data_IF_954122482295
#
_entry.id   IF_954122482295
#
_cell.length_a   1.000
_cell.length_b   1.000
_cell.length_c   1.000
_cell.angle_alpha   90.00
_cell.angle_beta   90.00
_cell.angle_gamma   90.00
#
_symmetry.space_group_name_H-M   'P 1'
#
loop_
_entity.id
_entity.type
_entity.pdbx_description
1 polymer ?
2 non-polymer ?
3 water ?
#
# COMPACT_ATOMS: atom_id res chain seq x y z
N UNK A 1 -1.47 -9.94 -22.04
CA UNK A 1 -0.18 -9.47 -22.53
C UNK A 1 0.94 -9.79 -21.54
N UNK A 2 0.70 -9.47 -20.24
CA UNK A 2 1.70 -9.86 -19.26
C UNK A 2 1.28 -11.14 -18.54
N UNK A 3 2.17 -12.11 -18.38
CA UNK A 3 1.78 -13.37 -17.71
C UNK A 3 1.70 -13.22 -16.19
N UNK A 4 0.69 -13.89 -15.62
CA UNK A 4 0.41 -13.84 -14.19
C UNK A 4 -0.03 -15.23 -13.76
N UNK A 5 0.53 -15.73 -12.66
CA UNK A 5 0.27 -17.06 -12.16
C UNK A 5 -0.56 -16.98 -10.89
N UNK A 6 -1.77 -17.52 -10.93
CA UNK A 6 -2.65 -17.58 -9.78
C UNK A 6 -2.66 -19.01 -9.25
N UNK A 7 -2.43 -19.16 -7.95
CA UNK A 7 -2.25 -20.48 -7.35
C UNK A 7 -2.80 -20.48 -5.95
N UNK A 8 -3.22 -21.66 -5.48
CA UNK A 8 -3.70 -21.86 -4.12
C UNK A 8 -2.61 -22.60 -3.35
N UNK A 9 -2.32 -22.10 -2.14
CA UNK A 9 -1.21 -22.61 -1.35
C UNK A 9 -1.69 -22.95 0.04
N UNK A 10 -1.62 -24.22 0.41
CA UNK A 10 -2.00 -24.68 1.73
C UNK A 10 -0.81 -24.59 2.67
N UNK A 11 -1.03 -24.03 3.86
CA UNK A 11 0.00 -23.86 4.87
C UNK A 11 -0.48 -24.52 6.15
N UNK A 12 0.33 -25.43 6.69
CA UNK A 12 -0.07 -26.21 7.85
C UNK A 12 0.25 -25.51 9.16
N UNK A 13 1.51 -25.14 9.37
CA UNK A 13 1.95 -24.65 10.66
C UNK A 13 1.53 -23.20 10.88
N UNK A 14 1.40 -22.84 12.16
CA UNK A 14 1.04 -21.47 12.51
C UNK A 14 2.19 -20.51 12.22
N UNK A 15 3.43 -20.96 12.40
CA UNK A 15 4.59 -20.10 12.16
C UNK A 15 4.65 -19.65 10.71
N UNK A 16 4.40 -20.55 9.77
CA UNK A 16 4.51 -20.20 8.36
C UNK A 16 3.28 -19.46 7.83
N UNK A 17 2.09 -19.72 8.39
CA UNK A 17 0.94 -18.94 7.98
C UNK A 17 0.90 -17.55 8.61
N UNK A 18 1.57 -17.37 9.76
CA UNK A 18 1.74 -16.02 10.27
C UNK A 18 2.73 -15.23 9.43
N UNK A 19 3.82 -15.88 8.99
CA UNK A 19 4.78 -15.24 8.11
C UNK A 19 4.12 -14.90 6.77
N UNK A 20 3.33 -15.81 6.24
CA UNK A 20 2.59 -15.58 5.00
C UNK A 20 1.63 -14.41 5.11
N UNK A 21 0.99 -14.29 6.27
CA UNK A 21 -0.12 -13.35 6.42
C UNK A 21 0.37 -11.91 6.46
N UNK A 22 1.37 -11.63 7.29
CA UNK A 22 1.81 -10.27 7.54
C UNK A 22 2.94 -9.82 6.62
N UNK A 23 3.24 -10.57 5.55
CA UNK A 23 4.35 -10.18 4.69
C UNK A 23 4.14 -10.43 3.21
N UNK A 24 3.43 -11.48 2.78
CA UNK A 24 3.48 -11.87 1.38
C UNK A 24 2.86 -10.82 0.48
N UNK A 25 1.74 -10.22 0.89
CA UNK A 25 1.14 -9.17 0.07
C UNK A 25 2.06 -7.97 -0.05
N UNK A 26 2.63 -7.53 1.08
CA UNK A 26 3.53 -6.39 1.06
C UNK A 26 4.81 -6.69 0.29
N UNK A 27 5.29 -7.94 0.34
CA UNK A 27 6.52 -8.31 -0.36
C UNK A 27 6.27 -8.37 -1.87
N UNK A 28 5.15 -8.98 -2.28
CA UNK A 28 4.87 -9.10 -3.71
C UNK A 28 4.50 -7.76 -4.32
N UNK A 29 3.97 -6.83 -3.52
CA UNK A 29 3.82 -5.47 -3.98
C UNK A 29 5.17 -4.76 -4.05
N UNK A 30 6.09 -5.10 -3.16
CA UNK A 30 7.42 -4.51 -3.20
C UNK A 30 8.22 -5.02 -4.40
N UNK A 31 8.17 -6.33 -4.66
CA UNK A 31 8.82 -6.88 -5.86
C UNK A 31 8.25 -6.26 -7.12
N UNK A 32 6.95 -5.93 -7.12
CA UNK A 32 6.34 -5.29 -8.29
C UNK A 32 6.86 -3.88 -8.46
N UNK A 33 6.90 -3.11 -7.37
CA UNK A 33 7.41 -1.74 -7.44
C UNK A 33 8.87 -1.70 -7.86
N UNK A 34 9.66 -2.70 -7.46
CA UNK A 34 11.07 -2.73 -7.82
C UNK A 34 11.24 -2.94 -9.33
N UNK A 35 10.50 -3.91 -9.88
CA UNK A 35 10.55 -4.14 -11.32
C UNK A 35 10.12 -2.92 -12.12
N UNK A 36 9.22 -2.10 -11.55
CA UNK A 36 8.73 -0.93 -12.27
C UNK A 36 9.70 0.23 -12.13
N UNK A 37 10.18 0.48 -10.92
CA UNK A 37 11.12 1.58 -10.70
C UNK A 37 12.42 1.34 -11.47
N UNK A 38 12.86 0.09 -11.54
CA UNK A 38 14.10 -0.23 -12.26
C UNK A 38 13.91 -0.02 -13.76
N UNK A 39 12.74 -0.36 -14.30
CA UNK A 39 12.48 -0.11 -15.72
C UNK A 39 12.40 1.39 -16.02
N UNK A 40 12.09 2.21 -15.01
CA UNK A 40 12.11 3.66 -15.21
C UNK A 40 13.53 4.17 -15.23
N UNK A 41 14.42 3.59 -14.41
CA UNK A 41 15.79 4.05 -14.37
C UNK A 41 16.56 3.59 -15.61
N UNK A 42 16.13 2.51 -16.24
CA UNK A 42 16.65 2.14 -17.54
C UNK A 42 18.03 1.49 -17.54
N UNK A 43 18.95 2.02 -16.75
CA UNK A 43 20.35 1.59 -16.77
C UNK A 43 20.50 0.11 -16.45
N UNK A 44 20.82 -0.70 -17.46
CA UNK A 44 20.97 -2.13 -17.27
C UNK A 44 22.02 -2.46 -16.22
N UNK A 45 22.99 -1.56 -16.00
CA UNK A 45 23.98 -1.79 -14.95
C UNK A 45 23.30 -1.86 -13.57
N UNK A 46 22.49 -0.85 -13.25
CA UNK A 46 21.79 -0.86 -11.98
C UNK A 46 20.71 -1.93 -11.93
N UNK A 47 20.09 -2.24 -13.07
CA UNK A 47 19.05 -3.27 -13.09
C UNK A 47 19.65 -4.62 -12.70
N UNK A 48 20.80 -4.98 -13.29
CA UNK A 48 21.42 -6.26 -12.98
C UNK A 48 22.00 -6.27 -11.57
N UNK A 49 22.42 -5.11 -11.07
CA UNK A 49 22.96 -5.04 -9.72
C UNK A 49 21.88 -5.24 -8.68
N UNK A 50 20.69 -4.68 -8.90
CA UNK A 50 19.59 -4.83 -7.94
C UNK A 50 18.96 -6.21 -8.07
N UNK A 51 18.75 -6.68 -9.31
CA UNK A 51 18.27 -8.04 -9.52
C UNK A 51 19.17 -9.06 -8.82
N UNK A 52 20.48 -8.79 -8.78
CA UNK A 52 21.41 -9.72 -8.15
C UNK A 52 21.25 -9.73 -6.64
N UNK A 53 21.26 -8.54 -6.02
CA UNK A 53 21.19 -8.46 -4.56
C UNK A 53 19.89 -9.07 -4.05
N UNK A 54 18.79 -8.87 -4.79
CA UNK A 54 17.54 -9.52 -4.42
C UNK A 54 17.65 -11.04 -4.55
N UNK A 55 18.33 -11.49 -5.61
CA UNK A 55 18.46 -12.93 -5.84
C UNK A 55 19.27 -13.60 -4.74
N UNK A 56 20.33 -12.93 -4.27
CA UNK A 56 21.22 -13.54 -3.29
C UNK A 56 20.64 -13.54 -1.89
N UNK A 57 19.78 -12.56 -1.56
CA UNK A 57 19.13 -12.58 -0.26
C UNK A 57 18.07 -13.67 -0.20
N UNK A 58 17.36 -13.91 -1.30
CA UNK A 58 16.45 -15.04 -1.37
C UNK A 58 17.23 -16.35 -1.39
N UNK A 59 18.39 -16.36 -2.05
CA UNK A 59 19.20 -17.57 -2.14
C UNK A 59 19.75 -17.97 -0.78
N UNK A 60 20.27 -17.00 -0.02
CA UNK A 60 20.85 -17.29 1.28
C UNK A 60 19.82 -17.94 2.20
N UNK A 61 18.61 -17.36 2.27
CA UNK A 61 17.57 -17.92 3.13
C UNK A 61 17.16 -19.30 2.64
N UNK A 62 17.10 -19.50 1.33
CA UNK A 62 16.78 -20.82 0.79
C UNK A 62 17.88 -21.82 1.10
N UNK A 63 19.14 -21.40 0.99
CA UNK A 63 20.25 -22.28 1.30
C UNK A 63 20.24 -22.69 2.77
N UNK A 64 19.97 -21.74 3.66
CA UNK A 64 19.91 -22.05 5.08
C UNK A 64 18.71 -22.93 5.42
N UNK A 65 17.56 -22.70 4.76
CA UNK A 65 16.40 -23.54 4.98
C UNK A 65 16.66 -24.98 4.57
N UNK A 66 17.42 -25.19 3.50
CA UNK A 66 17.77 -26.55 3.09
C UNK A 66 18.74 -27.19 4.07
N UNK A 67 19.74 -26.44 4.52
CA UNK A 67 20.70 -26.97 5.49
C UNK A 67 19.99 -27.38 6.78
N UNK A 68 19.11 -26.52 7.29
CA UNK A 68 18.36 -26.85 8.51
C UNK A 68 17.41 -28.02 8.27
N UNK A 69 16.85 -28.13 7.06
CA UNK A 69 16.00 -29.26 6.74
C UNK A 69 16.81 -30.55 6.62
N UNK A 70 18.00 -30.46 6.02
CA UNK A 70 18.84 -31.64 5.86
C UNK A 70 19.33 -32.16 7.22
N UNK A 71 19.80 -31.26 8.09
CA UNK A 71 20.26 -31.68 9.41
C UNK A 71 19.11 -32.30 10.21
N UNK A 72 17.97 -31.62 10.28
CA UNK A 72 16.86 -32.11 11.08
C UNK A 72 16.24 -33.38 10.50
N UNK A 73 16.26 -33.53 9.17
CA UNK A 73 15.79 -34.77 8.57
C UNK A 73 16.74 -35.93 8.87
N UNK A 74 18.02 -35.64 9.11
CA UNK A 74 18.94 -36.66 9.56
C UNK A 74 18.59 -37.12 10.97
N UNK A 75 18.28 -36.17 11.87
CA UNK A 75 17.87 -36.53 13.23
C UNK A 75 16.63 -37.39 13.25
N UNK A 76 15.80 -37.35 12.21
CA UNK A 76 14.60 -38.18 12.15
C UNK A 76 14.95 -39.64 11.85
N UNK A 77 15.78 -39.85 10.82
CA UNK A 77 16.21 -41.21 10.51
C UNK A 77 17.18 -41.73 11.56
N UNK A 78 18.04 -40.86 12.09
CA UNK A 78 18.87 -41.24 13.23
C UNK A 78 18.03 -41.76 14.39
N UNK A 79 16.82 -41.22 14.56
CA UNK A 79 15.93 -41.60 15.65
C UNK A 79 14.80 -42.50 15.18
N UNK A 80 14.73 -42.81 13.90
CA UNK A 80 13.76 -43.76 13.39
C UNK A 80 12.33 -43.25 13.36
N UNK A 81 12.11 -42.09 12.75
CA UNK A 81 10.79 -41.51 12.61
C UNK A 81 10.52 -41.29 11.12
N UNK A 82 9.44 -41.89 10.63
CA UNK A 82 9.07 -41.79 9.21
C UNK A 82 7.78 -41.00 9.00
N UNK A 83 7.12 -40.59 10.07
CA UNK A 83 5.84 -39.89 9.97
C UNK A 83 5.98 -38.39 10.25
N UNK A 84 4.89 -37.66 10.01
CA UNK A 84 4.85 -36.24 10.28
C UNK A 84 3.42 -35.85 10.68
N UNK A 85 3.27 -34.78 11.46
CA UNK A 85 1.99 -34.54 12.14
C UNK A 85 0.94 -33.89 11.26
N UNK A 86 -0.32 -34.16 11.60
CA UNK A 86 -1.41 -33.35 11.11
C UNK A 86 -1.51 -32.05 11.87
N UNK A 87 -2.33 -31.13 11.34
CA UNK A 87 -2.43 -29.79 11.91
C UNK A 87 -3.88 -29.43 12.15
N UNK A 88 -4.11 -28.64 13.19
CA UNK A 88 -5.46 -28.38 13.68
C UNK A 88 -6.31 -27.67 12.63
N UNK A 89 -5.79 -26.57 12.07
CA UNK A 89 -6.49 -25.84 11.02
C UNK A 89 -5.48 -25.27 10.03
N UNK A 90 -5.25 -25.97 8.92
CA UNK A 90 -4.44 -25.37 7.85
C UNK A 90 -5.25 -24.35 7.08
N UNK A 91 -4.53 -23.40 6.48
CA UNK A 91 -5.15 -22.33 5.71
C UNK A 91 -4.73 -22.44 4.26
N UNK A 92 -5.67 -22.15 3.36
CA UNK A 92 -5.39 -22.06 1.93
C UNK A 92 -5.38 -20.58 1.54
N UNK A 93 -4.32 -20.16 0.86
CA UNK A 93 -4.17 -18.79 0.40
C UNK A 93 -4.08 -18.78 -1.12
N UNK A 94 -4.94 -17.99 -1.76
CA UNK A 94 -4.86 -17.73 -3.18
C UNK A 94 -3.89 -16.58 -3.40
N UNK A 95 -2.84 -16.84 -4.18
CA UNK A 95 -1.76 -15.88 -4.37
C UNK A 95 -1.59 -15.61 -5.86
N UNK A 96 -1.10 -14.42 -6.17
CA UNK A 96 -0.78 -14.03 -7.54
C UNK A 96 0.72 -13.90 -7.68
N UNK A 97 1.26 -14.49 -8.75
CA UNK A 97 2.70 -14.52 -8.99
C UNK A 97 2.96 -13.72 -10.26
N UNK A 98 3.51 -12.52 -10.12
CA UNK A 98 3.85 -11.68 -11.26
C UNK A 98 5.31 -11.83 -11.65
N UNK A 99 6.22 -11.80 -10.69
CA UNK A 99 7.64 -12.03 -10.86
C UNK A 99 7.98 -13.47 -10.52
N UNK A 100 9.09 -14.01 -11.06
CA UNK A 100 9.57 -15.30 -10.56
C UNK A 100 10.16 -15.20 -9.16
N UNK A 101 10.63 -14.01 -8.76
CA UNK A 101 11.08 -13.81 -7.39
C UNK A 101 9.91 -13.88 -6.41
N UNK A 102 8.72 -13.45 -6.83
CA UNK A 102 7.53 -13.61 -5.99
C UNK A 102 7.25 -15.08 -5.75
N UNK A 103 7.39 -15.90 -6.79
CA UNK A 103 7.29 -17.35 -6.62
C UNK A 103 8.36 -17.87 -5.67
N UNK A 104 9.56 -17.27 -5.72
CA UNK A 104 10.63 -17.73 -4.84
C UNK A 104 10.32 -17.44 -3.38
N UNK A 105 9.75 -16.27 -3.08
CA UNK A 105 9.38 -15.96 -1.70
C UNK A 105 8.28 -16.89 -1.22
N UNK A 106 7.26 -17.13 -2.04
CA UNK A 106 6.22 -18.08 -1.69
C UNK A 106 6.77 -19.49 -1.51
N UNK A 107 7.79 -19.85 -2.30
CA UNK A 107 8.44 -21.15 -2.13
C UNK A 107 9.22 -21.20 -0.83
N UNK A 108 9.77 -20.07 -0.41
CA UNK A 108 10.46 -20.01 0.88
C UNK A 108 9.50 -20.26 2.03
N UNK A 109 8.26 -19.77 1.92
CA UNK A 109 7.26 -20.01 2.95
C UNK A 109 6.91 -21.49 3.03
N UNK A 110 6.88 -22.17 1.87
CA UNK A 110 6.63 -23.61 1.89
C UNK A 110 7.77 -24.36 2.57
N UNK A 111 9.02 -23.98 2.26
CA UNK A 111 10.17 -24.61 2.93
C UNK A 111 10.13 -24.34 4.43
N UNK A 112 9.68 -23.14 4.82
CA UNK A 112 9.50 -22.85 6.24
C UNK A 112 8.41 -23.74 6.84
N UNK A 113 7.27 -23.84 6.16
CA UNK A 113 6.20 -24.72 6.62
C UNK A 113 6.66 -26.17 6.72
N UNK A 114 7.50 -26.60 5.77
CA UNK A 114 8.04 -27.95 5.81
C UNK A 114 8.96 -28.12 7.01
N UNK A 115 9.88 -27.17 7.21
CA UNK A 115 10.83 -27.28 8.32
C UNK A 115 10.12 -27.26 9.67
N UNK A 116 9.01 -26.52 9.78
CA UNK A 116 8.25 -26.51 11.02
C UNK A 116 7.62 -27.86 11.28
N UNK A 117 7.17 -28.53 10.21
CA UNK A 117 6.63 -29.87 10.35
C UNK A 117 7.66 -30.86 10.87
N UNK A 118 8.92 -30.68 10.48
CA UNK A 118 9.98 -31.53 11.00
C UNK A 118 10.26 -31.21 12.46
N UNK A 119 10.36 -29.91 12.78
CA UNK A 119 10.55 -29.49 14.17
C UNK A 119 9.44 -30.03 15.06
N UNK A 120 8.20 -29.96 14.59
CA UNK A 120 7.07 -30.46 15.39
C UNK A 120 7.13 -31.97 15.58
N UNK A 121 7.63 -32.69 14.58
CA UNK A 121 7.79 -34.13 14.72
C UNK A 121 8.83 -34.46 15.79
N UNK A 122 10.00 -33.81 15.72
CA UNK A 122 11.04 -34.04 16.72
C UNK A 122 10.60 -33.61 18.11
N UNK A 123 9.78 -32.56 18.20
CA UNK A 123 9.30 -32.12 19.50
C UNK A 123 8.27 -33.11 20.06
N UNK A 124 7.33 -33.56 19.22
CA UNK A 124 6.37 -34.56 19.66
C UNK A 124 7.06 -35.88 20.02
N UNK A 125 8.17 -36.20 19.36
CA UNK A 125 8.89 -37.44 19.61
C UNK A 125 9.99 -37.27 20.66
N UNK A 126 9.97 -36.18 21.41
CA UNK A 126 10.89 -35.93 22.52
C UNK A 126 12.35 -35.87 22.06
N UNK A 127 12.59 -35.63 20.77
CA UNK A 127 13.96 -35.47 20.30
C UNK A 127 14.42 -34.03 20.51
N UNK A 128 13.49 -33.08 20.51
CA UNK A 128 13.81 -31.66 20.69
C UNK A 128 13.09 -31.14 21.93
N UNK A 129 13.80 -30.41 22.77
CA UNK A 129 13.20 -29.77 23.92
C UNK A 129 12.08 -28.82 23.48
N UNK A 130 11.10 -28.65 24.37
CA UNK A 130 10.10 -27.60 24.16
C UNK A 130 10.74 -26.24 23.99
N UNK A 131 11.90 -26.02 24.64
CA UNK A 131 12.55 -24.71 24.56
C UNK A 131 13.21 -24.50 23.20
N UNK A 132 13.87 -25.54 22.65
CA UNK A 132 14.53 -25.36 21.37
C UNK A 132 13.58 -25.48 20.19
N UNK A 133 12.35 -25.94 20.40
CA UNK A 133 11.33 -25.77 19.38
C UNK A 133 10.92 -24.31 19.27
N UNK A 134 10.70 -23.66 20.40
CA UNK A 134 10.36 -22.24 20.40
C UNK A 134 11.50 -21.40 19.85
N UNK A 135 12.76 -21.79 20.15
CA UNK A 135 13.90 -21.06 19.62
C UNK A 135 13.99 -21.20 18.10
N UNK A 136 13.58 -22.34 17.56
CA UNK A 136 13.53 -22.51 16.11
C UNK A 136 12.28 -21.83 15.54
N UNK A 137 11.16 -21.91 16.27
CA UNK A 137 9.94 -21.24 15.85
C UNK A 137 10.14 -19.74 15.71
N UNK A 138 10.81 -19.11 16.69
CA UNK A 138 11.01 -17.67 16.64
C UNK A 138 12.04 -17.27 15.59
N UNK A 139 13.18 -17.96 15.57
CA UNK A 139 14.29 -17.52 14.74
C UNK A 139 14.00 -17.69 13.26
N UNK A 140 13.33 -18.78 12.88
CA UNK A 140 13.03 -18.99 11.46
C UNK A 140 11.87 -18.10 11.00
N UNK A 141 10.88 -17.87 11.87
CA UNK A 141 9.90 -16.83 11.60
C UNK A 141 10.58 -15.49 11.34
N UNK A 142 11.33 -15.01 12.34
CA UNK A 142 12.07 -13.76 12.22
C UNK A 142 13.05 -13.78 11.05
N UNK A 143 13.46 -14.96 10.58
CA UNK A 143 14.41 -15.03 9.47
C UNK A 143 13.73 -14.64 8.16
N UNK A 144 12.50 -15.11 7.93
CA UNK A 144 11.76 -14.69 6.75
C UNK A 144 11.28 -13.25 6.88
N UNK A 145 10.95 -12.82 8.09
CA UNK A 145 10.53 -11.44 8.32
C UNK A 145 11.68 -10.47 8.03
N UNK A 146 12.91 -10.89 8.32
CA UNK A 146 14.06 -10.06 7.98
C UNK A 146 14.20 -9.92 6.46
N UNK A 147 13.89 -10.98 5.72
CA UNK A 147 13.93 -10.91 4.27
C UNK A 147 12.87 -9.94 3.74
N UNK A 148 11.64 -10.06 4.23
CA UNK A 148 10.58 -9.12 3.89
C UNK A 148 11.04 -7.68 4.08
N UNK A 149 11.59 -7.37 5.26
CA UNK A 149 12.07 -6.03 5.52
C UNK A 149 13.22 -5.60 4.63
N UNK A 150 14.11 -6.54 4.28
CA UNK A 150 15.24 -6.21 3.42
C UNK A 150 14.80 -5.93 2.00
N UNK A 151 13.88 -6.74 1.47
CA UNK A 151 13.37 -6.51 0.13
C UNK A 151 12.74 -5.12 0.03
N UNK A 152 11.87 -4.80 0.99
CA UNK A 152 11.24 -3.48 1.03
C UNK A 152 12.28 -2.40 1.22
N UNK A 153 13.33 -2.69 1.99
CA UNK A 153 14.44 -1.75 2.11
C UNK A 153 15.14 -1.50 0.79
N UNK A 154 15.29 -2.56 -0.02
CA UNK A 154 15.85 -2.39 -1.36
C UNK A 154 14.92 -1.53 -2.22
N UNK A 155 13.61 -1.78 -2.11
CA UNK A 155 12.64 -0.94 -2.80
C UNK A 155 12.80 0.53 -2.39
N UNK A 156 12.90 0.80 -1.08
CA UNK A 156 13.05 2.16 -0.60
C UNK A 156 14.34 2.80 -1.11
N UNK A 157 15.44 2.04 -1.12
CA UNK A 157 16.68 2.57 -1.63
C UNK A 157 16.65 2.74 -3.14
N UNK A 158 15.78 1.98 -3.83
CA UNK A 158 15.60 2.19 -5.26
C UNK A 158 14.82 3.47 -5.54
N UNK A 159 13.87 3.82 -4.65
CA UNK A 159 13.11 5.05 -4.83
C UNK A 159 14.01 6.28 -4.68
N UNK A 160 14.97 6.21 -3.76
CA UNK A 160 15.90 7.33 -3.60
C UNK A 160 16.88 7.36 -4.76
N UNK A 161 17.26 6.20 -5.28
CA UNK A 161 18.09 6.17 -6.48
C UNK A 161 17.35 6.79 -7.66
N UNK A 162 16.06 6.50 -7.79
CA UNK A 162 15.27 7.11 -8.86
C UNK A 162 15.08 8.60 -8.61
N UNK A 163 14.92 9.00 -7.35
CA UNK A 163 14.81 10.42 -7.03
C UNK A 163 16.08 11.16 -7.44
N UNK A 164 17.25 10.57 -7.18
CA UNK A 164 18.52 11.19 -7.53
C UNK A 164 18.75 11.26 -9.03
N UNK A 165 17.96 10.54 -9.84
CA UNK A 165 18.03 10.63 -11.29
C UNK A 165 16.90 11.46 -11.87
N UNK A 166 16.27 12.31 -11.05
CA UNK A 166 15.19 13.15 -11.52
C UNK A 166 13.92 12.43 -11.90
N UNK A 167 13.94 11.09 -11.91
CA UNK A 167 12.80 10.28 -12.29
C UNK A 167 11.80 10.12 -11.14
N UNK A 168 11.67 11.14 -10.29
CA UNK A 168 10.86 10.96 -9.08
C UNK A 168 9.37 11.05 -9.37
N UNK A 169 8.92 12.12 -10.03
CA UNK A 169 7.51 12.25 -10.33
C UNK A 169 6.99 11.12 -11.20
N UNK A 170 7.85 10.51 -11.99
CA UNK A 170 7.47 9.34 -12.77
C UNK A 170 7.14 8.17 -11.87
N UNK A 171 7.89 8.00 -10.79
CA UNK A 171 7.66 6.89 -9.86
C UNK A 171 6.33 7.06 -9.14
N UNK A 172 6.03 8.28 -8.68
CA UNK A 172 4.78 8.53 -7.98
C UNK A 172 3.57 8.14 -8.82
N UNK A 173 3.66 8.28 -10.14
CA UNK A 173 2.56 7.92 -11.03
C UNK A 173 2.56 6.43 -11.38
N UNK A 174 3.74 5.88 -11.69
CA UNK A 174 3.82 4.50 -12.18
C UNK A 174 3.56 3.50 -11.05
N UNK A 175 4.20 3.70 -9.90
CA UNK A 175 4.08 2.75 -8.79
C UNK A 175 4.25 3.48 -7.48
N UNK A 176 3.15 3.93 -6.88
CA UNK A 176 3.25 4.58 -5.55
C UNK A 176 3.65 3.56 -4.49
N UNK A 177 4.28 4.07 -3.44
CA UNK A 177 4.74 3.21 -2.35
C UNK A 177 3.59 2.83 -1.44
N UNK A 178 3.62 1.59 -0.95
CA UNK A 178 2.59 1.09 -0.05
C UNK A 178 3.06 1.17 1.39
N UNK A 179 2.10 1.39 2.29
CA UNK A 179 2.41 1.43 3.71
C UNK A 179 2.79 0.04 4.20
N UNK A 180 3.75 -0.02 5.11
CA UNK A 180 4.21 -1.28 5.69
C UNK A 180 3.56 -1.41 7.06
N UNK A 181 2.52 -2.25 7.14
CA UNK A 181 1.70 -2.35 8.33
C UNK A 181 2.32 -3.12 9.47
N UNK A 182 3.39 -3.86 9.22
CA UNK A 182 4.04 -4.69 10.23
C UNK A 182 5.29 -3.97 10.72
N UNK A 183 5.36 -3.72 12.03
CA UNK A 183 6.45 -2.92 12.58
C UNK A 183 7.79 -3.63 12.45
N UNK A 184 7.82 -4.94 12.70
CA UNK A 184 9.07 -5.69 12.56
C UNK A 184 9.62 -5.58 11.14
N UNK A 185 8.74 -5.63 10.15
CA UNK A 185 9.17 -5.48 8.76
C UNK A 185 9.52 -4.02 8.48
N UNK A 186 8.70 -3.09 8.96
CA UNK A 186 8.94 -1.66 8.70
C UNK A 186 10.24 -1.19 9.32
N UNK A 187 10.56 -1.67 10.53
CA UNK A 187 11.80 -1.26 11.17
C UNK A 187 13.02 -1.83 10.44
N UNK A 188 12.94 -3.08 10.01
CA UNK A 188 14.01 -3.69 9.22
C UNK A 188 14.16 -3.00 7.87
N UNK A 189 13.10 -2.36 7.37
CA UNK A 189 13.18 -1.67 6.09
C UNK A 189 14.26 -0.60 6.07
N UNK A 190 14.70 -0.14 7.25
CA UNK A 190 15.78 0.82 7.32
C UNK A 190 17.14 0.14 7.22
N UNK A 191 17.27 -0.78 6.26
CA UNK A 191 18.55 -1.10 5.65
C UNK A 191 18.93 -0.10 4.56
N UNK A 192 18.35 1.10 4.62
CA UNK A 192 18.58 2.16 3.64
C UNK A 192 19.87 2.92 3.91
N UNK A 193 20.23 3.08 5.18
CA UNK A 193 21.50 3.72 5.55
C UNK A 193 22.64 2.73 5.44
N UNK B 1 -32.86 3.83 5.95
CA UNK B 1 -32.75 4.76 7.06
C UNK B 1 -31.75 5.87 6.76
N UNK B 2 -30.56 5.48 6.25
CA UNK B 2 -29.59 6.47 5.84
C UNK B 2 -29.64 6.69 4.34
N UNK B 3 -29.62 7.93 3.85
CA UNK B 3 -29.64 8.15 2.41
C UNK B 3 -28.28 7.86 1.79
N UNK B 4 -28.30 7.23 0.62
CA UNK B 4 -27.08 6.81 -0.06
C UNK B 4 -27.28 7.02 -1.56
N UNK B 5 -26.30 7.66 -2.19
CA UNK B 5 -26.34 8.00 -3.61
C UNK B 5 -25.30 7.13 -4.33
N UNK B 6 -25.76 6.26 -5.21
CA UNK B 6 -24.87 5.41 -6.00
C UNK B 6 -24.79 5.93 -7.43
N UNK B 7 -23.56 6.13 -7.92
CA UNK B 7 -23.35 6.73 -9.22
C UNK B 7 -22.08 6.16 -9.84
N UNK B 8 -22.02 6.22 -11.16
CA UNK B 8 -20.84 5.79 -11.93
C UNK B 8 -20.13 7.03 -12.44
N UNK B 9 -18.80 7.06 -12.29
CA UNK B 9 -18.00 8.23 -12.58
C UNK B 9 -16.85 7.83 -13.49
N UNK B 10 -16.82 8.38 -14.70
CA UNK B 10 -15.74 8.11 -15.65
C UNK B 10 -14.62 9.13 -15.46
N UNK B 11 -13.38 8.63 -15.42
CA UNK B 11 -12.19 9.45 -15.23
C UNK B 11 -11.23 9.19 -16.39
N UNK B 12 -10.81 10.26 -17.05
CA UNK B 12 -9.96 10.15 -18.25
C UNK B 12 -8.47 10.10 -17.92
N UNK B 13 -7.96 11.09 -17.20
CA UNK B 13 -6.53 11.24 -17.03
C UNK B 13 -5.98 10.25 -16.02
N UNK B 14 -4.68 9.94 -16.16
CA UNK B 14 -4.02 9.01 -15.25
C UNK B 14 -3.82 9.64 -13.87
N UNK B 15 -3.53 10.94 -13.84
CA UNK B 15 -3.33 11.60 -12.55
C UNK B 15 -4.58 11.55 -11.70
N UNK B 16 -5.75 11.74 -12.32
CA UNK B 16 -7.00 11.71 -11.59
C UNK B 16 -7.46 10.29 -11.31
N UNK B 17 -7.04 9.32 -12.13
CA UNK B 17 -7.33 7.92 -11.83
C UNK B 17 -6.46 7.43 -10.68
N UNK B 18 -5.19 7.83 -10.66
CA UNK B 18 -4.32 7.52 -9.52
C UNK B 18 -4.94 8.03 -8.22
N UNK B 19 -5.27 9.32 -8.18
CA UNK B 19 -5.83 9.92 -6.96
C UNK B 19 -7.11 9.20 -6.55
N UNK B 20 -7.94 8.83 -7.52
CA UNK B 20 -9.19 8.13 -7.25
C UNK B 20 -8.96 6.77 -6.59
N UNK B 21 -8.06 5.97 -7.16
CA UNK B 21 -7.89 4.59 -6.73
C UNK B 21 -7.27 4.51 -5.34
N UNK B 22 -6.18 5.22 -5.10
CA UNK B 22 -5.42 5.06 -3.87
C UNK B 22 -5.90 5.95 -2.73
N UNK B 23 -7.06 6.59 -2.88
CA UNK B 23 -7.53 7.48 -1.81
C UNK B 23 -9.04 7.47 -1.60
N UNK B 24 -9.87 7.33 -2.63
CA UNK B 24 -11.30 7.60 -2.47
C UNK B 24 -11.96 6.60 -1.54
N UNK B 25 -11.60 5.31 -1.64
CA UNK B 25 -12.17 4.32 -0.74
C UNK B 25 -11.78 4.59 0.70
N UNK B 26 -10.50 4.86 0.94
CA UNK B 26 -10.03 5.14 2.29
C UNK B 26 -10.60 6.45 2.84
N UNK B 27 -10.81 7.44 1.97
CA UNK B 27 -11.33 8.73 2.43
C UNK B 27 -12.80 8.62 2.79
N UNK B 28 -13.59 7.93 1.97
CA UNK B 28 -15.02 7.82 2.26
C UNK B 28 -15.28 6.90 3.44
N UNK B 29 -14.38 5.95 3.69
CA UNK B 29 -14.43 5.21 4.95
C UNK B 29 -14.00 6.09 6.12
N UNK B 30 -13.06 7.02 5.88
CA UNK B 30 -12.64 7.94 6.93
C UNK B 30 -13.75 8.93 7.26
N UNK B 31 -14.38 9.50 6.24
CA UNK B 31 -15.52 10.39 6.47
C UNK B 31 -16.64 9.66 7.21
N UNK B 32 -16.83 8.37 6.93
CA UNK B 32 -17.87 7.62 7.62
C UNK B 32 -17.49 7.39 9.08
N UNK B 33 -16.23 6.98 9.33
CA UNK B 33 -15.79 6.78 10.70
C UNK B 33 -15.85 8.06 11.51
N UNK B 34 -15.59 9.21 10.88
CA UNK B 34 -15.65 10.48 11.59
C UNK B 34 -17.09 10.79 11.99
N UNK B 35 -18.04 10.61 11.07
CA UNK B 35 -19.44 10.84 11.39
C UNK B 35 -19.92 9.95 12.52
N UNK B 36 -19.33 8.76 12.66
CA UNK B 36 -19.76 7.82 13.69
C UNK B 36 -19.10 8.14 15.03
N UNK B 37 -17.78 8.39 15.00
CA UNK B 37 -17.05 8.66 16.25
C UNK B 37 -17.56 9.94 16.90
N UNK B 38 -17.88 10.96 16.10
CA UNK B 38 -18.43 12.19 16.66
C UNK B 38 -19.82 11.97 17.25
N UNK B 39 -20.58 11.04 16.70
CA UNK B 39 -21.84 10.64 17.32
C UNK B 39 -21.61 10.03 18.69
N UNK B 40 -20.49 9.34 18.88
CA UNK B 40 -20.24 8.66 20.14
C UNK B 40 -19.77 9.64 21.21
N UNK B 41 -18.95 10.63 20.83
CA UNK B 41 -18.46 11.59 21.80
C UNK B 41 -19.55 12.58 22.21
N UNK B 42 -20.57 12.77 21.38
CA UNK B 42 -21.76 13.50 21.75
C UNK B 42 -21.68 15.02 21.75
N UNK B 43 -20.60 15.59 22.27
CA UNK B 43 -20.51 17.04 22.43
C UNK B 43 -20.63 17.76 21.09
N UNK B 44 -21.78 18.39 20.85
CA UNK B 44 -22.06 19.08 19.59
C UNK B 44 -21.03 20.15 19.27
N UNK B 45 -20.35 20.71 20.29
CA UNK B 45 -19.31 21.69 20.03
C UNK B 45 -18.19 21.09 19.18
N UNK B 46 -17.70 19.91 19.58
CA UNK B 46 -16.63 19.26 18.83
C UNK B 46 -17.10 18.84 17.44
N UNK B 47 -18.38 18.48 17.30
CA UNK B 47 -18.91 18.08 16.00
C UNK B 47 -18.84 19.24 15.01
N UNK B 48 -19.28 20.42 15.45
CA UNK B 48 -19.35 21.57 14.54
C UNK B 48 -17.97 22.10 14.18
N UNK B 49 -17.00 22.02 15.10
CA UNK B 49 -15.65 22.45 14.77
C UNK B 49 -14.98 21.48 13.80
N UNK B 50 -15.32 20.19 13.88
CA UNK B 50 -14.74 19.22 12.94
C UNK B 50 -15.39 19.34 11.57
N UNK B 51 -16.71 19.49 11.52
CA UNK B 51 -17.38 19.76 10.25
C UNK B 51 -16.79 20.98 9.57
N UNK B 52 -16.40 21.99 10.35
CA UNK B 52 -15.85 23.22 9.79
C UNK B 52 -14.47 23.00 9.21
N UNK B 53 -13.56 22.43 10.00
CA UNK B 53 -12.17 22.26 9.56
C UNK B 53 -12.12 21.35 8.33
N UNK B 54 -12.96 20.32 8.29
CA UNK B 54 -13.04 19.47 7.10
C UNK B 54 -13.55 20.26 5.91
N UNK B 55 -14.55 21.12 6.14
CA UNK B 55 -15.14 21.88 5.04
C UNK B 55 -14.13 22.84 4.41
N UNK B 56 -13.29 23.48 5.23
CA UNK B 56 -12.38 24.48 4.70
C UNK B 56 -11.17 23.85 4.01
N UNK B 57 -10.78 22.64 4.42
CA UNK B 57 -9.71 21.94 3.69
C UNK B 57 -10.20 21.47 2.33
N UNK B 58 -11.47 21.05 2.24
CA UNK B 58 -12.06 20.73 0.94
C UNK B 58 -12.27 22.02 0.14
N UNK B 59 -12.61 23.11 0.82
CA UNK B 59 -12.87 24.37 0.14
C UNK B 59 -11.59 24.93 -0.48
N UNK B 60 -10.49 24.93 0.28
CA UNK B 60 -9.24 25.49 -0.23
C UNK B 60 -8.78 24.76 -1.48
N UNK B 61 -8.80 23.43 -1.45
CA UNK B 61 -8.37 22.66 -2.63
C UNK B 61 -9.31 22.91 -3.79
N UNK B 62 -10.61 23.03 -3.52
CA UNK B 62 -11.56 23.35 -4.58
C UNK B 62 -11.36 24.76 -5.11
N UNK B 63 -11.12 25.73 -4.22
CA UNK B 63 -10.89 27.10 -4.65
C UNK B 63 -9.63 27.22 -5.49
N UNK B 64 -8.55 26.53 -5.09
CA UNK B 64 -7.31 26.57 -5.87
C UNK B 64 -7.50 25.86 -7.21
N UNK B 65 -8.27 24.77 -7.23
CA UNK B 65 -8.56 24.11 -8.49
C UNK B 65 -9.34 25.02 -9.42
N UNK B 66 -10.23 25.84 -8.87
CA UNK B 66 -10.99 26.78 -9.69
C UNK B 66 -10.10 27.88 -10.25
N UNK B 67 -9.21 28.43 -9.41
CA UNK B 67 -8.30 29.46 -9.87
C UNK B 67 -7.36 28.93 -10.96
N UNK B 68 -6.80 27.74 -10.74
CA UNK B 68 -5.91 27.16 -11.75
C UNK B 68 -6.65 26.85 -13.03
N UNK B 69 -7.93 26.47 -12.95
CA UNK B 69 -8.71 26.23 -14.16
C UNK B 69 -8.98 27.54 -14.89
N UNK B 70 -9.25 28.61 -14.16
CA UNK B 70 -9.53 29.90 -14.79
C UNK B 70 -8.30 30.44 -15.51
N UNK B 71 -7.14 30.39 -14.86
CA UNK B 71 -5.91 30.86 -15.49
C UNK B 71 -5.59 30.07 -16.74
N UNK B 72 -5.60 28.74 -16.64
CA UNK B 72 -5.23 27.91 -17.78
C UNK B 72 -6.28 27.98 -18.89
N UNK B 73 -7.56 28.14 -18.54
CA UNK B 73 -8.57 28.35 -19.55
C UNK B 73 -8.42 29.72 -20.20
N UNK B 74 -7.86 30.68 -19.48
CA UNK B 74 -7.53 31.97 -20.08
C UNK B 74 -6.41 31.81 -21.11
N UNK B 75 -5.38 31.04 -20.78
CA UNK B 75 -4.31 30.76 -21.73
C UNK B 75 -4.85 30.03 -22.97
N UNK B 76 -5.91 29.23 -22.80
CA UNK B 76 -6.53 28.55 -23.92
C UNK B 76 -7.19 29.55 -24.88
N UNK B 77 -7.93 30.50 -24.30
CA UNK B 77 -8.55 31.53 -25.13
C UNK B 77 -7.52 32.51 -25.66
N UNK B 78 -6.51 32.84 -24.84
CA UNK B 78 -5.39 33.64 -25.31
C UNK B 78 -4.69 33.00 -26.50
N UNK B 79 -4.64 31.67 -26.56
CA UNK B 79 -3.91 30.96 -27.60
C UNK B 79 -4.80 30.35 -28.66
N UNK B 80 -6.12 30.48 -28.55
CA UNK B 80 -7.01 30.02 -29.60
C UNK B 80 -7.16 28.52 -29.71
N UNK B 81 -7.48 27.87 -28.59
CA UNK B 81 -7.72 26.43 -28.53
C UNK B 81 -9.11 26.22 -27.94
N UNK B 82 -9.95 25.46 -28.65
CA UNK B 82 -11.34 25.32 -28.26
C UNK B 82 -11.73 23.94 -27.72
N UNK B 83 -10.93 22.90 -27.96
CA UNK B 83 -11.33 21.58 -27.50
C UNK B 83 -10.31 20.89 -26.60
N UNK B 84 -10.62 19.67 -26.20
CA UNK B 84 -9.84 18.91 -25.24
C UNK B 84 -9.45 17.55 -25.82
N UNK B 85 -8.42 16.90 -25.27
CA UNK B 85 -7.94 15.66 -25.87
C UNK B 85 -8.76 14.45 -25.46
N UNK B 86 -8.77 13.45 -26.34
CA UNK B 86 -9.21 12.13 -25.95
C UNK B 86 -8.14 11.41 -25.16
N UNK B 87 -8.53 10.30 -24.55
CA UNK B 87 -7.62 9.58 -23.67
C UNK B 87 -7.57 8.10 -24.02
N UNK B 88 -6.38 7.52 -23.86
CA UNK B 88 -6.11 6.16 -24.32
C UNK B 88 -6.95 5.14 -23.56
N UNK B 89 -7.00 5.26 -22.24
CA UNK B 89 -7.77 4.33 -21.41
C UNK B 89 -8.45 5.09 -20.28
N UNK B 90 -9.70 5.51 -20.50
CA UNK B 90 -10.50 6.04 -19.40
C UNK B 90 -11.06 4.92 -18.55
N UNK B 91 -11.28 5.23 -17.27
CA UNK B 91 -11.84 4.27 -16.32
C UNK B 91 -13.16 4.80 -15.78
N UNK B 92 -14.11 3.89 -15.59
CA UNK B 92 -15.37 4.19 -14.90
C UNK B 92 -15.32 3.56 -13.52
N UNK B 93 -15.63 4.35 -12.50
CA UNK B 93 -15.63 3.89 -11.12
C UNK B 93 -17.03 4.00 -10.54
N UNK B 94 -17.55 2.90 -10.00
CA UNK B 94 -18.81 2.91 -9.28
C UNK B 94 -18.54 3.29 -7.84
N UNK B 95 -19.12 4.40 -7.41
CA UNK B 95 -18.89 4.93 -6.06
C UNK B 95 -20.24 5.17 -5.40
N UNK B 96 -20.27 5.04 -4.07
CA UNK B 96 -21.43 5.40 -3.27
C UNK B 96 -21.03 6.55 -2.35
N UNK B 97 -21.87 7.58 -2.31
CA UNK B 97 -21.61 8.78 -1.52
C UNK B 97 -22.68 8.88 -0.44
N UNK B 98 -22.29 8.64 0.81
CA UNK B 98 -23.20 8.73 1.94
C UNK B 98 -23.20 10.12 2.58
N UNK B 99 -22.03 10.72 2.72
CA UNK B 99 -21.91 12.09 3.21
C UNK B 99 -21.87 13.06 2.04
N UNK B 100 -22.26 14.33 2.27
CA UNK B 100 -22.02 15.35 1.25
C UNK B 100 -20.55 15.71 1.10
N UNK B 101 -19.75 15.51 2.16
CA UNK B 101 -18.32 15.72 2.03
C UNK B 101 -17.68 14.68 1.13
N UNK B 102 -18.20 13.45 1.13
CA UNK B 102 -17.74 12.44 0.20
C UNK B 102 -18.04 12.86 -1.23
N UNK B 103 -19.23 13.41 -1.47
CA UNK B 103 -19.54 14.00 -2.77
C UNK B 103 -18.58 15.13 -3.10
N UNK B 104 -18.20 15.92 -2.10
CA UNK B 104 -17.28 17.03 -2.35
C UNK B 104 -15.91 16.53 -2.75
N UNK B 105 -15.42 15.47 -2.09
CA UNK B 105 -14.13 14.90 -2.46
C UNK B 105 -14.16 14.33 -3.88
N UNK B 106 -15.23 13.60 -4.21
CA UNK B 106 -15.38 13.09 -5.57
C UNK B 106 -15.47 14.21 -6.59
N UNK B 107 -16.06 15.35 -6.21
CA UNK B 107 -16.11 16.49 -7.11
C UNK B 107 -14.72 17.09 -7.33
N UNK B 108 -13.87 17.07 -6.30
CA UNK B 108 -12.50 17.53 -6.47
C UNK B 108 -11.74 16.63 -7.44
N UNK B 109 -12.00 15.32 -7.40
CA UNK B 109 -11.38 14.42 -8.36
C UNK B 109 -11.88 14.74 -9.77
N UNK B 110 -13.14 15.14 -9.90
CA UNK B 110 -13.66 15.63 -11.17
C UNK B 110 -12.89 16.86 -11.64
N UNK B 111 -12.74 17.84 -10.75
CA UNK B 111 -12.04 19.07 -11.12
C UNK B 111 -10.59 18.79 -11.46
N UNK B 112 -9.96 17.85 -10.76
CA UNK B 112 -8.61 17.44 -11.10
C UNK B 112 -8.55 16.83 -12.50
N UNK B 113 -9.48 15.90 -12.79
CA UNK B 113 -9.55 15.30 -14.11
C UNK B 113 -9.78 16.35 -15.19
N UNK B 114 -10.61 17.36 -14.89
CA UNK B 114 -10.83 18.44 -15.85
C UNK B 114 -9.57 19.27 -16.05
N UNK B 115 -8.91 19.64 -14.96
CA UNK B 115 -7.71 20.47 -15.05
C UNK B 115 -6.60 19.74 -15.80
N UNK B 116 -6.49 18.43 -15.61
CA UNK B 116 -5.48 17.65 -16.31
C UNK B 116 -5.73 17.67 -17.81
N UNK B 117 -7.01 17.62 -18.20
CA UNK B 117 -7.34 17.75 -19.61
C UNK B 117 -6.93 19.08 -20.20
N UNK B 118 -6.99 20.15 -19.40
CA UNK B 118 -6.54 21.46 -19.86
C UNK B 118 -5.01 21.49 -19.96
N UNK B 119 -4.33 20.97 -18.93
CA UNK B 119 -2.87 20.89 -18.97
C UNK B 119 -2.41 20.09 -20.19
N UNK B 120 -3.07 18.96 -20.47
CA UNK B 120 -2.68 18.14 -21.60
C UNK B 120 -2.91 18.87 -22.92
N UNK B 121 -3.96 19.69 -23.01
CA UNK B 121 -4.20 20.46 -24.23
C UNK B 121 -3.10 21.50 -24.43
N UNK B 122 -2.79 22.28 -23.40
CA UNK B 122 -1.74 23.28 -23.51
C UNK B 122 -0.38 22.66 -23.76
N UNK B 123 -0.13 21.48 -23.18
CA UNK B 123 1.13 20.79 -23.42
C UNK B 123 1.21 20.26 -24.84
N UNK B 124 0.14 19.62 -25.30
CA UNK B 124 0.10 19.09 -26.67
C UNK B 124 0.22 20.20 -27.71
N UNK B 125 -0.29 21.39 -27.39
CA UNK B 125 -0.26 22.53 -28.30
C UNK B 125 0.97 23.41 -28.11
N UNK B 126 2.00 22.90 -27.44
CA UNK B 126 3.27 23.60 -27.24
C UNK B 126 3.11 24.89 -26.45
N UNK B 127 2.00 25.04 -25.73
CA UNK B 127 1.84 26.21 -24.86
C UNK B 127 2.53 25.97 -23.52
N UNK B 128 2.62 24.71 -23.09
CA UNK B 128 3.24 24.34 -21.82
C UNK B 128 4.39 23.38 -22.10
N UNK B 129 5.53 23.65 -21.48
CA UNK B 129 6.67 22.74 -21.56
C UNK B 129 6.31 21.37 -21.00
N UNK B 130 6.98 20.35 -21.53
CA UNK B 130 6.91 19.03 -20.90
C UNK B 130 7.33 19.09 -19.45
N UNK B 131 8.22 20.02 -19.10
CA UNK B 131 8.70 20.11 -17.72
C UNK B 131 7.62 20.70 -16.80
N UNK B 132 6.92 21.73 -17.26
CA UNK B 132 5.88 22.32 -16.41
C UNK B 132 4.57 21.56 -16.47
N UNK B 133 4.39 20.63 -17.42
CA UNK B 133 3.27 19.71 -17.33
C UNK B 133 3.49 18.70 -16.21
N UNK B 134 4.68 18.11 -16.14
CA UNK B 134 4.98 17.16 -15.07
C UNK B 134 4.91 17.84 -13.71
N UNK B 135 5.34 19.10 -13.64
CA UNK B 135 5.25 19.84 -12.39
C UNK B 135 3.80 20.06 -11.97
N UNK B 136 2.89 20.20 -12.95
CA UNK B 136 1.47 20.32 -12.63
C UNK B 136 0.83 18.98 -12.34
N UNK B 137 1.19 17.94 -13.10
CA UNK B 137 0.65 16.60 -12.81
C UNK B 137 1.08 16.12 -11.43
N UNK B 138 2.34 16.37 -11.06
CA UNK B 138 2.84 15.90 -9.77
C UNK B 138 2.24 16.71 -8.62
N UNK B 139 2.26 18.04 -8.73
CA UNK B 139 1.87 18.88 -7.60
C UNK B 139 0.38 18.79 -7.31
N UNK B 140 -0.45 18.70 -8.36
CA UNK B 140 -1.89 18.64 -8.15
C UNK B 140 -2.32 17.26 -7.66
N UNK B 141 -1.67 16.20 -8.14
CA UNK B 141 -1.82 14.88 -7.53
C UNK B 141 -1.50 14.95 -6.04
N UNK B 142 -0.28 15.36 -5.70
CA UNK B 142 0.14 15.50 -4.32
C UNK B 142 -0.75 16.46 -3.54
N UNK B 143 -1.47 17.35 -4.22
CA UNK B 143 -2.35 18.29 -3.53
C UNK B 143 -3.60 17.59 -3.02
N UNK B 144 -4.20 16.72 -3.82
CA UNK B 144 -5.35 15.96 -3.38
C UNK B 144 -4.95 14.87 -2.38
N UNK B 145 -3.77 14.28 -2.57
CA UNK B 145 -3.29 13.24 -1.65
C UNK B 145 -3.03 13.82 -0.27
N UNK B 146 -2.56 15.08 -0.20
CA UNK B 146 -2.39 15.72 1.10
C UNK B 146 -3.73 15.93 1.78
N UNK B 147 -4.77 16.24 1.01
CA UNK B 147 -6.11 16.41 1.58
C UNK B 147 -6.62 15.07 2.12
N UNK B 148 -6.51 14.01 1.30
CA UNK B 148 -6.87 12.67 1.74
C UNK B 148 -6.23 12.32 3.07
N UNK B 149 -4.92 12.49 3.18
CA UNK B 149 -4.23 12.20 4.43
C UNK B 149 -4.63 13.12 5.56
N UNK B 150 -4.99 14.36 5.24
CA UNK B 150 -5.38 15.30 6.28
C UNK B 150 -6.71 14.93 6.89
N UNK B 151 -7.66 14.46 6.08
CA UNK B 151 -8.93 13.96 6.62
C UNK B 151 -8.68 12.78 7.54
N UNK B 152 -7.91 11.80 7.07
CA UNK B 152 -7.61 10.62 7.87
C UNK B 152 -6.88 11.01 9.15
N UNK B 153 -6.04 12.04 9.07
CA UNK B 153 -5.42 12.56 10.29
C UNK B 153 -6.46 13.08 11.28
N UNK B 154 -7.50 13.73 10.77
CA UNK B 154 -8.60 14.17 11.63
C UNK B 154 -9.32 12.97 12.23
N UNK B 155 -9.54 11.93 11.42
CA UNK B 155 -10.11 10.69 11.95
C UNK B 155 -9.26 10.14 13.08
N UNK B 156 -7.95 10.07 12.86
CA UNK B 156 -7.05 9.57 13.89
C UNK B 156 -7.10 10.45 15.14
N UNK B 157 -7.22 11.77 14.95
CA UNK B 157 -7.34 12.65 16.11
C UNK B 157 -8.67 12.48 16.82
N UNK B 158 -9.70 12.01 16.11
CA UNK B 158 -10.97 11.73 16.76
C UNK B 158 -10.91 10.44 17.58
N UNK B 159 -10.16 9.44 17.10
CA UNK B 159 -10.09 8.18 17.82
C UNK B 159 -9.34 8.34 19.14
N UNK B 160 -8.27 9.13 19.16
CA UNK B 160 -7.56 9.36 20.41
C UNK B 160 -8.33 10.32 21.31
N UNK B 161 -9.01 11.30 20.73
CA UNK B 161 -9.88 12.17 21.53
C UNK B 161 -11.02 11.38 22.15
N UNK B 162 -11.63 10.46 21.40
CA UNK B 162 -12.68 9.62 21.95
C UNK B 162 -12.12 8.62 22.95
N UNK B 163 -10.92 8.11 22.69
CA UNK B 163 -10.29 7.19 23.64
C UNK B 163 -10.05 7.86 24.98
N UNK B 164 -9.61 9.12 24.98
CA UNK B 164 -9.36 9.83 26.22
C UNK B 164 -10.63 10.14 27.00
N UNK B 165 -11.81 9.99 26.39
CA UNK B 165 -13.08 10.18 27.06
C UNK B 165 -13.79 8.86 27.39
N UNK B 166 -13.04 7.76 27.48
CA UNK B 166 -13.57 6.46 27.86
C UNK B 166 -14.47 5.78 26.84
N UNK B 167 -14.87 6.46 25.78
CA UNK B 167 -15.69 5.83 24.73
C UNK B 167 -14.86 5.02 23.74
N UNK B 168 -13.87 4.28 24.23
CA UNK B 168 -12.91 3.61 23.37
C UNK B 168 -13.49 2.34 22.76
N UNK B 169 -14.07 1.47 23.58
CA UNK B 169 -14.58 0.20 23.08
C UNK B 169 -15.80 0.37 22.20
N UNK B 170 -16.57 1.43 22.41
CA UNK B 170 -17.71 1.71 21.54
C UNK B 170 -17.24 2.02 20.12
N UNK B 171 -16.12 2.74 19.99
CA UNK B 171 -15.61 3.09 18.66
C UNK B 171 -15.14 1.83 17.94
N UNK B 172 -14.42 0.95 18.64
CA UNK B 172 -13.96 -0.29 18.02
C UNK B 172 -15.11 -1.14 17.50
N UNK B 173 -16.26 -1.09 18.18
CA UNK B 173 -17.43 -1.86 17.76
C UNK B 173 -18.27 -1.15 16.70
N UNK B 174 -18.50 0.15 16.88
CA UNK B 174 -19.39 0.88 15.97
C UNK B 174 -18.72 1.10 14.62
N UNK B 175 -17.46 1.54 14.62
CA UNK B 175 -16.74 1.86 13.39
C UNK B 175 -15.26 1.61 13.62
N UNK B 176 -14.79 0.40 13.32
CA UNK B 176 -13.36 0.12 13.45
C UNK B 176 -12.56 0.87 12.39
N UNK B 177 -11.29 1.11 12.71
CA UNK B 177 -10.41 1.82 11.79
C UNK B 177 -9.93 0.88 10.69
N UNK B 178 -9.86 1.39 9.47
CA UNK B 178 -9.40 0.62 8.32
C UNK B 178 -7.94 0.96 8.02
N UNK B 179 -7.23 -0.03 7.48
CA UNK B 179 -5.83 0.16 7.13
C UNK B 179 -5.70 1.16 5.99
N UNK B 180 -4.66 2.00 6.07
CA UNK B 180 -4.35 2.99 5.05
C UNK B 180 -3.21 2.44 4.21
N UNK B 181 -3.53 1.94 3.02
CA UNK B 181 -2.55 1.24 2.21
C UNK B 181 -1.55 2.11 1.48
N UNK B 182 -1.78 3.41 1.38
CA UNK B 182 -0.89 4.31 0.63
C UNK B 182 -0.01 5.07 1.61
N UNK B 183 1.31 4.94 1.43
CA UNK B 183 2.24 5.50 2.40
C UNK B 183 2.21 7.03 2.40
N UNK B 184 2.10 7.65 1.21
CA UNK B 184 2.01 9.10 1.16
C UNK B 184 0.82 9.60 1.99
N UNK B 185 -0.31 8.90 1.90
CA UNK B 185 -1.47 9.28 2.70
C UNK B 185 -1.25 8.94 4.16
N UNK B 186 -0.71 7.75 4.44
CA UNK B 186 -0.53 7.33 5.83
C UNK B 186 0.48 8.22 6.54
N UNK B 187 1.54 8.63 5.85
CA UNK B 187 2.53 9.50 6.47
C UNK B 187 1.97 10.89 6.73
N UNK B 188 1.23 11.45 5.77
CA UNK B 188 0.62 12.75 5.98
C UNK B 188 -0.44 12.70 7.08
N UNK B 189 -1.13 11.56 7.21
CA UNK B 189 -2.12 11.42 8.28
C UNK B 189 -1.48 11.32 9.65
N UNK B 190 -0.22 10.86 9.72
CA UNK B 190 0.44 10.72 11.01
C UNK B 190 1.05 12.03 11.50
N UNK B 191 1.43 12.93 10.59
CA UNK B 191 1.94 14.23 10.97
C UNK B 191 0.84 15.29 11.02
N UNK B 192 -0.42 14.91 10.80
CA UNK B 192 -1.55 15.77 11.10
C UNK B 192 -2.15 15.52 12.48
N UNK B 193 -1.96 14.31 13.02
CA UNK B 193 -2.19 14.07 14.44
C UNK B 193 -0.92 14.36 15.23
N UNK B 194 -0.35 15.54 14.98
CA UNK B 194 0.90 15.95 15.60
C UNK B 194 0.66 17.01 16.67
X LIG C 1 2.33 12.46 -5.75
#
# INVERSE_FOLDING_TARGET
SRPVFKQVLKVNSLQAQRVMERSFERVSNSLFSIDVILRIIGEQDEIDQVETVILEHISKVSEDLDKATAQLNKLMEDNGIDMMPGYTNPNEYTIEINSPQVAQFAHLIRKLDTLMGIVDTLWLNTVLTSKQRTDATYQWQQRLIKLAGRIIGIEKRARISAHSKGKEGEVAEAAPESATGDKEIADEAEKTKA
SRPVFKQVLKVNSLQAQRVMERSFERVSNSLFSIDVILRIIGEQDEIDQVETVILEHISKVSEDLDKATAQLNKLMEDNGIDMMPGYTNPNEYTIEINSPQVAQFAHLIRKLDTLMGIVDTLWLNTVLTSKQRTDATYQWQQRLIKLAGRIIGIEKRARISAHSKGKEGEVAEAAPESATGDKEIADEAEKTKA
CL CL
#
